data_IF_814917974110
#
_entry.id   IF_814917974110
#
_cell.length_a   1.000
_cell.length_b   1.000
_cell.length_c   1.000
_cell.angle_alpha   90.00
_cell.angle_beta   90.00
_cell.angle_gamma   90.00
#
_symmetry.space_group_name_H-M   'P 1'
#
loop_
_entity.id
_entity.type
_entity.pdbx_description
1 polymer ?
#
# COMPACT_ATOMS: atom_id res chain seq x y z
N UNK A 1 52.49 -4.25 17.64
CA UNK A 1 50.89 -4.23 18.04
C UNK A 1 50.65 -2.27 17.48
N UNK A 2 49.84 -2.85 16.00
CA UNK A 2 49.09 -1.54 15.53
C UNK A 2 48.38 -1.30 16.24
N UNK A 3 48.20 0.13 17.16
CA UNK A 3 47.15 0.78 16.92
C UNK A 3 46.75 1.31 15.96
N UNK A 4 45.47 1.28 15.49
CA UNK A 4 44.89 1.64 14.15
C UNK A 4 44.40 3.24 15.11
N UNK A 5 44.87 4.12 14.64
CA UNK A 5 44.55 5.53 14.50
C UNK A 5 43.02 5.12 14.25
N UNK A 6 42.39 5.35 15.04
CA UNK A 6 40.72 6.00 14.59
C UNK A 6 40.63 7.46 14.21
N UNK A 7 41.25 7.57 12.95
CA UNK A 7 40.70 8.70 12.65
C UNK A 7 39.51 9.60 13.06
N UNK A 8 39.25 10.70 14.17
CA UNK A 8 38.06 11.19 14.35
C UNK A 8 37.14 11.51 12.86
N UNK A 9 36.13 10.84 12.77
CA UNK A 9 34.86 11.17 11.57
C UNK A 9 35.02 12.85 11.56
N UNK A 10 35.53 13.63 11.04
CA UNK A 10 35.84 14.73 10.47
C UNK A 10 34.45 15.25 10.81
N UNK A 11 34.13 15.93 11.85
CA UNK A 11 32.53 16.54 12.03
C UNK A 11 32.13 17.46 10.15
N UNK A 12 31.63 17.24 10.08
CA UNK A 12 31.32 18.08 8.79
C UNK A 12 30.88 19.31 9.74
N UNK A 13 31.02 20.55 9.03
CA UNK A 13 30.35 22.07 9.53
C UNK A 13 29.11 21.64 9.13
N UNK A 14 28.25 22.03 10.40
CA UNK A 14 26.35 21.74 10.57
C UNK A 14 26.08 22.13 9.55
N UNK A 15 26.20 23.72 8.87
CA UNK A 15 25.56 24.20 7.83
C UNK A 15 26.15 23.55 6.37
N UNK A 16 26.82 22.71 5.92
CA UNK A 16 27.28 21.60 4.87
C UNK A 16 26.28 20.68 5.10
N UNK A 17 26.57 20.15 6.58
CA UNK A 17 25.77 18.73 6.83
C UNK A 17 24.65 18.85 6.19
N UNK A 18 23.64 20.22 7.09
CA UNK A 18 22.42 20.58 6.51
C UNK A 18 22.35 20.56 5.03
N UNK A 19 23.10 21.31 4.40
CA UNK A 19 22.52 21.39 2.84
C UNK A 19 22.84 20.07 1.98
N UNK A 20 24.54 19.30 2.26
CA UNK A 20 24.20 18.41 2.02
C UNK A 20 23.35 17.56 2.05
N UNK A 21 22.47 17.30 3.14
CA UNK A 21 21.50 16.28 3.41
C UNK A 21 20.35 16.79 2.60
N UNK A 22 20.21 18.11 2.30
CA UNK A 22 18.57 18.70 1.97
C UNK A 22 18.82 17.92 0.63
N UNK A 23 19.96 18.44 -0.26
CA UNK A 23 20.28 18.20 -1.51
C UNK A 23 20.05 16.54 -1.87
N UNK A 24 20.93 15.80 -0.77
CA UNK A 24 20.13 14.07 -0.87
C UNK A 24 18.63 14.01 -0.62
N UNK A 25 18.24 14.57 0.16
CA UNK A 25 16.51 14.21 0.56
C UNK A 25 15.91 14.57 -0.53
N UNK A 26 16.34 15.86 -1.30
CA UNK A 26 15.66 16.45 -2.95
C UNK A 26 15.78 15.07 -3.87
N UNK A 27 16.43 14.24 -3.72
CA UNK A 27 17.32 13.60 -5.24
C UNK A 27 16.28 12.11 -4.76
N UNK A 28 16.32 11.65 -3.47
CA UNK A 28 15.29 10.43 -3.39
C UNK A 28 14.13 10.96 -3.45
N UNK A 29 13.64 12.11 -2.91
CA UNK A 29 11.88 12.09 -3.45
C UNK A 29 12.11 12.39 -5.02
N UNK A 30 12.59 13.13 -5.73
CA UNK A 30 13.14 12.95 -7.44
C UNK A 30 12.66 11.78 -7.70
N UNK A 31 13.77 10.76 -7.09
CA UNK A 31 13.49 9.26 -7.64
C UNK A 31 12.52 8.58 -7.44
N UNK A 32 11.62 8.62 -5.92
CA UNK A 32 11.03 8.09 -5.55
C UNK A 32 9.48 8.78 -5.08
N UNK A 33 8.47 8.61 -4.68
CA UNK A 33 7.75 9.58 -3.51
C UNK A 33 8.02 8.31 -2.02
N UNK A 34 8.03 9.33 -0.81
CA UNK A 34 8.35 8.36 0.06
C UNK A 34 7.74 8.85 1.09
N UNK A 35 6.89 8.16 2.17
CA UNK A 35 6.46 9.09 3.73
C UNK A 35 8.21 10.03 4.53
N UNK A 36 7.68 10.47 5.29
CA UNK A 36 8.71 11.22 6.27
C UNK A 36 9.48 10.01 6.73
N UNK A 37 8.90 8.96 7.17
CA UNK A 37 9.40 8.47 8.21
C UNK A 37 10.72 7.35 7.15
N UNK A 38 10.19 7.31 6.06
CA UNK A 38 10.91 6.30 4.98
C UNK A 38 11.96 7.58 4.93
N UNK A 39 11.95 8.32 4.31
CA UNK A 39 12.78 9.34 3.80
C UNK A 39 14.06 9.34 5.35
N UNK A 40 13.66 10.25 6.28
CA UNK A 40 14.32 10.10 7.43
C UNK A 40 15.19 8.41 7.56
N UNK A 41 15.21 7.43 7.54
CA UNK A 41 15.61 6.14 7.42
C UNK A 41 16.80 6.53 6.54
N UNK A 42 16.51 6.82 5.02
CA UNK A 42 17.38 6.61 4.13
C UNK A 42 18.06 7.94 4.03
N UNK A 43 17.90 9.27 5.12
CA UNK A 43 18.91 10.10 5.44
C UNK A 43 19.98 9.46 6.48
N UNK A 44 19.22 9.18 7.26
CA UNK A 44 20.00 8.02 8.90
C UNK A 44 21.22 7.34 7.77
N UNK A 45 20.88 6.56 6.78
CA UNK A 45 21.61 5.54 6.28
C UNK A 45 23.36 6.07 6.32
N UNK A 46 23.63 7.38 6.06
CA UNK A 46 24.84 7.57 5.53
C UNK A 46 26.06 8.31 7.05
N UNK A 47 26.63 7.62 6.84
CA UNK A 47 27.68 8.34 8.18
C UNK A 47 27.74 9.81 8.61
N UNK A 48 27.57 10.79 7.19
CA UNK A 48 27.88 12.18 7.29
C UNK A 48 26.51 13.00 7.72
N UNK A 49 25.61 12.11 8.27
CA UNK A 49 24.12 12.84 8.61
C UNK A 49 24.03 12.41 9.72
N UNK A 50 23.55 13.71 10.86
CA UNK A 50 23.30 13.91 12.05
C UNK A 50 21.73 13.90 11.76
N UNK A 51 21.01 13.77 13.21
CA UNK A 51 19.62 14.00 13.29
C UNK A 51 19.24 14.90 13.52
N UNK A 52 20.09 16.63 13.43
CA UNK A 52 20.08 17.59 13.72
C UNK A 52 19.86 18.29 11.70
N UNK A 53 20.80 17.20 11.34
CA UNK A 53 21.00 17.66 9.68
C UNK A 53 19.73 17.33 9.17
N UNK A 54 18.89 15.92 9.38
CA UNK A 54 17.76 15.21 8.95
C UNK A 54 16.45 15.84 9.66
N UNK A 55 15.94 16.55 11.17
CA UNK A 55 15.23 17.22 10.90
C UNK A 55 15.12 18.99 10.01
N UNK A 56 16.19 19.28 10.16
CA UNK A 56 16.48 20.23 8.95
C UNK A 56 16.01 20.16 7.69
N UNK A 57 16.50 19.22 7.33
CA UNK A 57 15.65 18.48 5.96
C UNK A 57 14.52 18.57 5.83
N UNK A 58 14.18 17.39 6.86
CA UNK A 58 12.54 17.21 6.93
C UNK A 58 11.60 18.07 6.86
N UNK A 59 11.96 19.13 7.73
CA UNK A 59 11.14 20.47 8.18
C UNK A 59 11.02 21.27 6.63
N UNK A 60 12.38 21.36 6.56
CA UNK A 60 12.26 22.28 5.08
C UNK A 60 11.62 21.81 3.78
N UNK A 61 11.67 20.86 3.63
CA UNK A 61 10.92 19.85 2.37
C UNK A 61 9.08 19.58 2.74
N UNK A 62 8.50 20.23 4.16
CA UNK A 62 7.32 20.05 4.58
C UNK A 62 7.29 21.64 4.07
N UNK A 63 8.01 22.56 4.61
CA UNK A 63 7.78 23.95 4.61
C UNK A 63 7.61 24.04 3.03
N UNK A 64 8.47 23.55 2.02
CA UNK A 64 7.92 23.64 0.51
C UNK A 64 7.23 22.94 -0.32
N UNK A 65 6.26 22.33 1.19
CA UNK A 65 5.24 21.03 -0.19
C UNK A 65 6.13 19.96 -0.56
N UNK A 66 7.17 19.87 -0.58
CA UNK A 66 7.59 18.75 -1.39
C UNK A 66 7.79 17.00 -0.26
N UNK A 67 7.08 17.35 0.96
CA UNK A 67 7.21 16.73 1.91
C UNK A 67 5.71 16.20 2.67
N UNK A 68 4.50 15.30 2.41
CA UNK A 68 3.35 15.98 2.89
C UNK A 68 2.92 14.09 2.50
N UNK A 69 2.57 13.43 4.42
CA UNK A 69 1.89 12.20 4.29
C UNK A 69 0.58 11.85 4.36
N UNK A 70 -0.30 12.97 4.10
CA UNK A 70 -1.53 12.62 4.11
C UNK A 70 -1.73 12.84 2.56
N UNK A 71 -0.79 13.47 1.64
CA UNK A 71 -0.89 13.48 0.32
C UNK A 71 -0.40 11.91 -0.27
N UNK A 72 0.67 11.77 0.06
CA UNK A 72 1.47 10.43 0.05
C UNK A 72 0.97 9.47 0.21
N UNK A 73 -0.07 9.47 1.36
CA UNK A 73 -0.76 8.40 1.49
C UNK A 73 -2.39 7.84 0.78
N UNK A 74 -2.51 9.16 0.40
CA UNK A 74 -4.00 8.96 -0.70
C UNK A 74 -3.75 9.04 -1.67
N UNK A 75 -2.14 9.49 -2.10
CA UNK A 75 -1.98 8.96 -3.97
C UNK A 75 -1.52 7.92 -3.67
N UNK A 76 -1.08 7.28 -2.86
CA UNK A 76 -0.56 5.56 -3.00
C UNK A 76 -1.39 4.72 -2.90
N UNK A 77 -2.56 4.91 -1.93
CA UNK A 77 -3.68 4.48 -2.24
C UNK A 77 -4.87 3.93 -3.50
N UNK A 78 -5.04 5.39 -3.33
CA UNK A 78 -5.60 5.44 -4.67
C UNK A 78 -4.83 4.95 -6.09
N UNK A 79 -3.51 5.25 -6.39
CA UNK A 79 -2.86 4.35 -6.79
C UNK A 79 -2.78 2.73 -7.33
N UNK A 80 -2.64 2.33 -5.87
CA UNK A 80 -2.70 1.13 -5.40
C UNK A 80 -4.04 0.28 -6.04
N UNK A 81 -5.41 0.90 -5.61
CA UNK A 81 -6.94 0.48 -5.92
C UNK A 81 -6.81 0.22 -7.83
N UNK A 82 -6.46 1.78 -8.04
CA UNK A 82 -6.27 1.83 -9.83
C UNK A 82 -5.54 0.54 -10.30
N UNK A 83 -4.83 -0.03 -9.51
CA UNK A 83 -3.85 -0.97 -10.71
C UNK A 83 -4.28 -1.93 -10.59
N UNK A 84 -4.85 -2.54 -9.25
CA UNK A 84 -5.75 -4.05 -8.57
C UNK A 84 -6.74 -3.95 -7.97
N UNK A 85 -7.95 -4.38 -7.54
CA UNK A 85 -9.02 -4.27 -7.24
C UNK A 85 -8.22 -5.27 -5.85
N UNK A 86 -8.27 -4.52 -4.55
CA UNK A 86 -7.88 -5.14 -3.21
C UNK A 86 -8.65 -4.67 -2.48
N UNK A 87 -8.84 -5.19 -1.21
CA UNK A 87 -10.11 -4.84 0.22
C UNK A 87 -9.21 -3.77 0.94
N UNK A 88 -10.01 -3.53 1.55
CA UNK A 88 -9.89 -2.57 3.11
C UNK A 88 -8.23 -2.96 3.81
N UNK A 89 -8.16 -4.44 4.15
CA UNK A 89 -7.21 -5.19 4.85
C UNK A 89 -5.71 -4.83 4.24
N UNK A 90 -6.11 -5.42 3.01
CA UNK A 90 -4.36 -5.58 2.32
C UNK A 90 -4.22 -3.91 1.72
N UNK A 91 -4.60 -3.38 1.83
CA UNK A 91 -4.87 -1.79 1.45
C UNK A 91 -3.85 -0.95 2.84
N UNK A 92 -4.70 -1.37 3.91
CA UNK A 92 -4.37 -0.77 5.01
C UNK A 92 -2.76 -1.72 5.38
N UNK A 93 -2.57 -2.44 4.95
CA UNK A 93 -1.29 -2.87 5.58
C UNK A 93 0.02 -2.52 4.40
N UNK A 94 -0.48 -2.73 3.01
CA UNK A 94 0.23 -1.75 2.39
C UNK A 94 1.09 -0.55 2.79
N UNK A 95 0.08 0.45 3.08
CA UNK A 95 0.22 1.63 4.23
C UNK A 95 0.63 2.03 5.13
N UNK A 96 0.51 0.40 6.76
CA UNK A 96 1.18 0.46 7.54
C UNK A 96 3.24 -0.14 6.71
N UNK A 97 3.48 -0.39 5.80
CA UNK A 97 4.58 -1.04 5.18
C UNK A 97 5.29 0.33 4.86
N UNK A 98 4.58 1.56 4.49
CA UNK A 98 5.43 2.67 4.33
C UNK A 98 5.53 3.30 5.75
N UNK A 99 5.32 3.04 6.44
CA UNK A 99 5.94 3.91 7.91
C UNK A 99 5.39 4.68 8.38
N UNK A 100 3.30 5.23 8.00
CA UNK A 100 2.72 6.29 8.17
C UNK A 100 1.99 6.18 9.22
N UNK A 101 1.91 7.11 9.59
CA UNK A 101 0.99 7.69 11.12
C UNK A 101 -0.40 6.56 11.16
N UNK A 102 -0.89 6.49 11.99
CA UNK A 102 -2.25 5.38 11.95
C UNK A 102 -3.24 6.38 11.81
N UNK A 103 -3.25 7.29 11.97
CA UNK A 103 -4.71 7.87 11.53
C UNK A 103 -4.44 8.82 10.35
N UNK A 104 -3.35 9.15 9.69
CA UNK A 104 -3.15 8.83 8.27
C UNK A 104 -3.26 7.77 7.45
N UNK A 105 -3.23 6.61 7.68
CA UNK A 105 -3.56 5.73 7.02
C UNK A 105 -4.93 5.41 7.04
N UNK A 106 -5.75 5.43 8.18
CA UNK A 106 -7.02 5.36 8.43
C UNK A 106 -7.71 6.45 7.64
N UNK A 107 -7.66 8.10 7.75
CA UNK A 107 -7.87 8.98 6.56
C UNK A 107 -8.35 8.41 5.48
N UNK A 108 -6.84 7.95 4.79
CA UNK A 108 -6.59 7.44 3.14
C UNK A 108 -7.23 6.50 2.77
N UNK A 109 -7.30 5.46 3.69
CA UNK A 109 -8.65 4.43 3.51
C UNK A 109 -9.89 4.63 3.64
N UNK A 110 -10.36 5.84 4.75
CA UNK A 110 -11.53 6.01 4.24
C UNK A 110 -11.93 7.17 3.21
N UNK A 111 -11.26 8.03 3.07
CA UNK A 111 -11.33 9.04 1.51
C UNK A 111 -11.31 8.05 0.58
N UNK A 112 -10.60 6.92 0.27
CA UNK A 112 -10.63 5.54 -1.10
C UNK A 112 -12.03 4.77 -1.22
N UNK A 113 -11.97 4.54 0.13
CA UNK A 113 -13.11 3.55 0.50
C UNK A 113 -14.58 4.21 -0.05
N UNK A 114 -14.55 5.45 0.52
CA UNK A 114 -16.00 5.94 -0.16
C UNK A 114 -16.03 6.43 -1.24
N UNK A 115 -15.08 7.17 -2.14
CA UNK A 115 -15.13 7.04 -3.35
C UNK A 115 -15.18 5.88 -4.47
N UNK A 116 -14.66 4.96 -3.69
CA UNK A 116 -14.90 3.94 -4.29
C UNK A 116 -14.90 2.34 -3.48
N UNK A 117 -15.99 2.27 -3.69
CA UNK A 117 -16.94 1.08 -2.37
C UNK A 117 -16.08 -0.23 -2.73
N UNK A 118 -15.93 -0.99 -1.26
CA UNK A 118 -14.69 -2.79 -1.18
C UNK A 118 -15.91 -3.67 -2.17
N UNK A 119 -17.15 -3.52 -1.97
CA UNK A 119 -17.90 -3.85 -3.00
C UNK A 119 -18.08 -4.14 -4.44
N UNK A 120 -18.06 -3.03 -4.95
CA UNK A 120 -17.20 -2.38 -6.35
C UNK A 120 -15.95 -3.33 -6.66
N UNK A 121 -14.98 -3.08 -5.81
CA UNK A 121 -14.09 -3.23 -5.79
C UNK A 121 -13.53 -5.21 -6.04
N UNK A 122 -14.91 -5.87 -5.12
CA UNK A 122 -14.25 -7.42 -5.36
C UNK A 122 -15.31 -7.95 -6.64
N UNK A 123 -16.49 -7.39 -6.91
CA UNK A 123 -17.35 -7.97 -8.22
C UNK A 123 -15.69 -7.65 -9.14
N UNK A 124 -15.40 -6.35 -9.18
CA UNK A 124 -14.07 -6.56 -10.49
C UNK A 124 -13.26 -7.11 -10.35
N UNK A 125 -12.98 -7.89 -8.80
CA UNK A 125 -11.77 -9.13 -9.02
C UNK A 125 -12.37 -10.45 -9.27
N UNK A 126 -13.63 -10.49 -9.04
CA UNK A 126 -14.02 -11.52 -9.49
C UNK A 126 -14.62 -12.07 -10.77
N UNK A 127 -15.15 -10.79 -11.49
CA UNK A 127 -14.85 -10.96 -12.85
C UNK A 127 -13.89 -11.17 -13.83
N UNK A 128 -12.42 -10.55 -13.04
CA UNK A 128 -11.18 -10.67 -13.59
C UNK A 128 -10.76 -11.83 -13.43
N UNK A 129 -11.18 -12.39 -12.24
CA UNK A 129 -10.83 -13.98 -11.92
C UNK A 129 -11.62 -15.01 -12.56
N UNK A 130 -12.83 -15.09 -12.86
CA UNK A 130 -13.79 -15.30 -14.12
C UNK A 130 -13.22 -15.34 -15.26
N UNK A 131 -12.73 -14.15 -15.94
CA UNK A 131 -12.74 -14.48 -17.57
C UNK A 131 -10.99 -15.03 -17.49
N UNK A 132 -10.45 -15.21 -16.37
CA UNK A 132 -8.83 -16.20 -16.51
C UNK A 132 -9.11 -17.39 -16.30
N UNK A 133 -10.01 -17.78 -15.11
CA UNK A 133 -10.17 -19.55 -15.08
C UNK A 133 -11.33 -19.90 -14.75
N UNK A 134 -12.59 -19.14 -15.26
CA UNK A 134 -13.88 -19.83 -15.96
C UNK A 134 -14.99 -19.27 -14.30
N UNK A 135 -16.26 -19.72 -14.32
CA UNK A 135 -16.73 -19.64 -13.15
C UNK A 135 -16.43 -20.76 -11.92
N UNK A 136 -16.56 -20.69 -11.22
CA UNK A 136 -16.18 -21.89 -9.83
C UNK A 136 -17.53 -23.03 -10.62
N UNK A 137 -17.07 -24.11 -10.57
CA UNK A 137 -18.46 -25.48 -10.92
C UNK A 137 -18.55 -26.25 -9.76
N UNK A 138 -17.58 -26.20 -9.22
CA UNK A 138 -17.63 -27.01 -7.71
C UNK A 138 -17.07 -26.20 -6.43
N UNK A 139 -16.70 -27.11 -5.12
CA UNK A 139 -16.19 -26.96 -3.86
C UNK A 139 -15.00 -26.46 -4.09
N UNK A 140 -13.96 -27.01 -4.50
CA UNK A 140 -12.83 -26.94 -4.57
C UNK A 140 -12.28 -25.73 -5.50
N UNK A 141 -13.15 -24.94 -6.71
CA UNK A 141 -12.88 -24.31 -7.29
C UNK A 141 -13.50 -23.10 -6.45
N UNK A 142 -14.86 -23.17 -5.31
CA UNK A 142 -15.23 -21.73 -5.14
C UNK A 142 -14.39 -21.37 -3.43
N UNK A 143 -13.37 -22.75 -3.31
CA UNK A 143 -12.53 -22.47 -2.14
C UNK A 143 -11.69 -21.38 -2.91
N UNK A 144 -11.14 -21.92 -4.33
CA UNK A 144 -9.95 -21.57 -4.62
C UNK A 144 -9.88 -19.61 -4.99
N UNK A 145 -11.56 -19.39 -5.28
CA UNK A 145 -11.63 -18.12 -5.45
C UNK A 145 -12.19 -17.21 -3.82
N UNK A 146 -12.31 -18.05 -3.08
CA UNK A 146 -12.35 -17.82 -1.61
C UNK A 146 -10.78 -17.48 -0.89
N UNK A 147 -9.97 -18.43 -1.12
CA UNK A 147 -8.85 -17.97 -0.64
C UNK A 147 -8.25 -16.92 -1.01
N UNK A 148 -8.12 -16.45 -3.08
CA UNK A 148 -7.83 -15.56 -3.81
C UNK A 148 -8.24 -14.31 -3.57
N UNK A 149 -9.67 -13.97 -3.01
CA UNK A 149 -10.30 -12.78 -2.63
C UNK A 149 -9.75 -12.56 -1.21
N UNK A 150 -9.49 -13.48 -0.19
CA UNK A 150 -9.28 -13.35 1.08
C UNK A 150 -7.18 -12.96 1.35
N UNK A 151 -6.76 -13.04 -0.21
CA UNK A 151 -5.23 -12.74 -0.27
C UNK A 151 -5.09 -11.41 -0.86
N UNK A 152 -6.09 -10.63 -1.76
CA UNK A 152 -6.65 -9.58 -1.90
C UNK A 152 -7.21 -8.82 -1.04
N UNK A 153 -7.26 -9.00 0.24
CA UNK A 153 -7.26 -8.32 1.67
C UNK A 153 -9.42 -8.00 1.41
N UNK A 154 -9.82 -8.71 1.21
CA UNK A 154 -11.64 -8.32 1.03
C UNK A 154 -11.82 -8.64 2.52
N UNK A 155 -13.21 -7.91 3.04
CA UNK A 155 -13.56 -8.51 4.54
C UNK A 155 -14.33 -10.28 4.04
N UNK A 156 -14.24 -11.01 5.03
CA UNK A 156 -14.83 -12.05 5.01
C UNK A 156 -16.04 -12.52 4.89
N UNK A 157 -16.98 -11.62 5.73
CA UNK A 157 -18.20 -11.63 5.21
C UNK A 157 -18.73 -10.91 3.96
N UNK A 158 -18.21 -9.96 3.08
CA UNK A 158 -18.31 -9.77 1.67
C UNK A 158 -17.95 -10.89 0.58
N UNK A 159 -16.71 -11.83 1.20
CA UNK A 159 -16.26 -12.89 0.14
C UNK A 159 -17.31 -13.64 0.36
N UNK A 160 -17.88 -14.54 1.46
CA UNK A 160 -19.07 -15.42 1.56
C UNK A 160 -20.14 -14.90 1.15
N UNK A 161 -20.60 -13.84 1.07
CA UNK A 161 -21.74 -13.10 0.48
C UNK A 161 -21.62 -13.73 -0.76
N UNK A 162 -20.31 -12.87 -1.77
CA UNK A 162 -20.20 -12.90 -3.20
C UNK A 162 -20.07 -14.17 -3.58
N UNK A 163 -19.31 -15.30 -3.01
CA UNK A 163 -19.08 -16.94 -3.31
C UNK A 163 -19.89 -17.36 -3.27
N UNK A 164 -21.09 -17.54 -1.94
CA UNK A 164 -22.59 -17.94 -2.01
C UNK A 164 -23.58 -17.25 -3.37
N UNK A 165 -23.80 -16.52 -3.93
CA UNK A 165 -24.58 -15.96 -4.80
C UNK A 165 -24.34 -16.36 -6.09
N UNK A 166 -22.58 -16.23 -6.10
CA UNK A 166 -22.37 -17.63 -7.41
C UNK A 166 -22.50 -18.14 -7.55
N UNK A 167 -22.11 -19.79 -6.56
CA UNK A 167 -22.69 -21.04 -6.38
C UNK A 167 -24.43 -21.19 -6.62
N UNK A 168 -25.03 -20.30 -6.32
CA UNK A 168 -26.40 -20.19 -6.20
C UNK A 168 -27.06 -20.28 -7.60
N UNK A 169 -26.46 -19.28 -8.72
CA UNK A 169 -27.11 -18.94 -9.57
C UNK A 169 -26.32 -20.46 -10.35
N UNK A 170 -25.15 -20.94 -10.00
CA UNK A 170 -25.06 -22.40 -11.05
C UNK A 170 -25.86 -23.15 -10.96
N UNK A 171 -26.52 -23.18 -9.93
CA UNK A 171 -27.70 -24.55 -9.77
C UNK A 171 -28.80 -24.18 -10.36
N UNK A 172 -29.43 -22.60 -10.39
CA UNK A 172 -30.37 -22.50 -10.90
C UNK A 172 -30.35 -22.75 -12.32
N UNK A 173 -29.52 -22.84 -12.86
CA UNK A 173 -29.01 -22.68 -14.58
C UNK A 173 -28.66 -24.45 -14.94
N UNK A 174 -28.73 -25.02 -13.88
CA UNK A 174 -28.86 -26.80 -14.53
C UNK A 174 -30.44 -27.37 -14.16
N UNK A 175 -31.65 -26.82 -13.27
CA UNK A 175 -32.63 -27.59 -13.27
C UNK A 175 -33.42 -26.69 -14.34
N UNK A 176 -33.13 -25.99 -15.01
CA UNK A 176 -33.79 -25.83 -16.16
C UNK A 176 -34.27 -26.81 -17.45
N UNK A 177 -33.55 -27.71 -17.57
CA UNK A 177 -33.14 -28.30 -18.58
C UNK A 177 -33.95 -29.94 -18.23
N UNK A 178 -34.68 -30.05 -17.30
CA UNK A 178 -34.84 -31.10 -16.99
C UNK A 178 -36.34 -31.41 -17.91
N UNK A 179 -36.48 -32.63 -19.33
CA UNK A 179 -37.41 -32.47 -19.86
C UNK A 179 -38.47 -33.64 -18.89
N UNK A 180 -39.83 -32.37 -18.67
CA UNK A 180 -41.14 -33.00 -18.38
C UNK A 180 -41.70 -34.17 -19.08
N UNK A 181 -41.26 -35.40 -18.19
CA UNK A 181 -42.18 -36.02 -18.45
C UNK A 181 -42.63 -37.52 -17.19
#
# INVERSE_FOLDING_TARGET
MNEAEERPVRALDPEKARARTLQRAVKLLAAKPRSVAELRERLLEKAWTDEGAVEYALAKLQEYGYLDDEQFALGYAAARIRQKPIGRRRLARDLQMKKLPRETTEQALEQVYSETPEEQLIEQAIAKRIHLRGRPTNRQESKSLFDHLLRRGFSYALIINKVRALSATTFDEDDADLPSE
#
